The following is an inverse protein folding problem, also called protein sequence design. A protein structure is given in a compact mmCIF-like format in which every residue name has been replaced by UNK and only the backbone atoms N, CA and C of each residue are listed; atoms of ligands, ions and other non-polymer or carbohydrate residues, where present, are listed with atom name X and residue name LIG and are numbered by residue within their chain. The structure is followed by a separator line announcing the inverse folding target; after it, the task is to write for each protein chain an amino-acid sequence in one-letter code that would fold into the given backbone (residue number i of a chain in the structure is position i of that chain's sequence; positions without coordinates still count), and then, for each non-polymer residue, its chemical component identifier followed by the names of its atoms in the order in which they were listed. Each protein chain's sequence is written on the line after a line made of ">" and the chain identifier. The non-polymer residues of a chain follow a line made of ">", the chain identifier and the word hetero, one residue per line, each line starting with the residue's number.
data_IF_804918876319
#
_entry.id   IF_804918876319
#
_cell.length_a   1.000
_cell.length_b   1.000
_cell.length_c   1.000
_cell.angle_alpha   90.00
_cell.angle_beta   90.00
_cell.angle_gamma   90.00
#
_symmetry.space_group_name_H-M   'P 1'
#
loop_
_entity.id
_entity.type
_entity.pdbx_description
1 polymer ?
#
# COMPACT_ATOMS: atom_id res chain seq x y z
N UNK A 1 -28.09 41.03 40.06
CA UNK A 1 -26.28 40.27 39.66
C UNK A 1 -26.34 39.13 39.09
N UNK A 2 -26.78 38.54 40.15
CA UNK A 2 -26.78 36.78 40.46
C UNK A 2 -27.26 36.14 39.13
N UNK A 3 -28.59 36.43 38.34
CA UNK A 3 -29.03 35.98 37.00
C UNK A 3 -28.43 36.35 35.88
N UNK A 4 -27.30 37.65 35.92
CA UNK A 4 -26.37 37.47 34.68
C UNK A 4 -24.96 36.33 34.85
N UNK A 5 -24.76 36.37 35.86
CA UNK A 5 -23.72 36.03 36.51
C UNK A 5 -23.96 34.26 36.09
N UNK A 6 -25.06 33.84 36.06
CA UNK A 6 -25.52 32.46 36.08
C UNK A 6 -25.86 32.33 34.76
N UNK A 7 -26.28 33.10 33.61
CA UNK A 7 -26.47 32.77 32.55
C UNK A 7 -25.23 33.06 31.61
N UNK A 8 -23.81 33.87 32.32
CA UNK A 8 -22.83 33.59 31.41
C UNK A 8 -21.88 32.86 32.12
N UNK A 9 -22.23 32.24 33.17
CA UNK A 9 -21.58 30.44 33.93
C UNK A 9 -22.09 29.34 32.48
N UNK A 10 -23.46 28.87 32.44
CA UNK A 10 -24.09 28.63 31.56
C UNK A 10 -23.42 28.30 30.17
N UNK A 11 -23.34 29.79 29.51
CA UNK A 11 -22.74 29.81 28.12
C UNK A 11 -21.37 29.00 28.24
N UNK A 12 -20.13 30.05 29.02
CA UNK A 12 -19.68 28.94 29.08
C UNK A 12 -19.39 27.63 29.37
N UNK A 13 -19.93 26.96 30.19
CA UNK A 13 -20.16 25.72 30.24
C UNK A 13 -21.06 24.58 29.12
N UNK A 14 -21.36 25.31 28.33
CA UNK A 14 -22.03 24.89 27.17
C UNK A 14 -20.71 25.12 26.00
N UNK A 15 -20.13 25.83 25.80
CA UNK A 15 -19.13 26.04 24.93
C UNK A 15 -17.97 25.41 25.62
N UNK A 16 -17.70 24.97 26.50
CA UNK A 16 -16.68 23.50 26.72
C UNK A 16 -17.14 22.38 26.58
N UNK A 17 -18.14 21.92 26.88
CA UNK A 17 -19.10 20.83 26.47
C UNK A 17 -18.96 20.32 25.19
N UNK A 18 -19.20 21.73 24.19
CA UNK A 18 -19.26 21.42 22.89
C UNK A 18 -17.96 21.42 22.45
N UNK A 19 -16.96 22.26 22.83
CA UNK A 19 -15.92 21.88 22.42
C UNK A 19 -15.11 20.64 22.46
N UNK A 20 -15.23 20.16 23.85
CA UNK A 20 -14.69 19.00 23.84
C UNK A 20 -15.42 17.89 23.27
N UNK A 21 -16.73 17.87 23.16
CA UNK A 21 -17.62 16.98 22.06
C UNK A 21 -16.87 16.94 20.40
N UNK A 22 -16.27 18.09 19.65
CA UNK A 22 -16.22 18.04 18.72
C UNK A 22 -14.28 17.66 18.60
N UNK A 23 -13.61 18.11 19.92
CA UNK A 23 -12.45 17.84 20.12
C UNK A 23 -12.44 15.82 19.58
N UNK A 24 -13.05 15.51 20.59
CA UNK A 24 -13.39 13.70 20.73
C UNK A 24 -13.67 13.21 19.21
N UNK A 25 -14.77 14.01 18.77
CA UNK A 25 -15.01 13.07 17.60
C UNK A 25 -13.76 12.91 16.29
N UNK A 26 -12.88 14.62 16.65
CA UNK A 26 -11.99 14.57 15.94
C UNK A 26 -10.63 13.80 15.71
N UNK A 27 -10.23 13.28 17.20
CA UNK A 27 -9.90 12.25 18.15
C UNK A 27 -9.99 10.64 17.50
N UNK A 28 -11.03 10.43 17.42
CA UNK A 28 -11.87 9.33 16.57
C UNK A 28 -11.48 8.81 15.96
N UNK A 29 -11.86 10.12 14.76
CA UNK A 29 -11.79 9.82 13.21
C UNK A 29 -10.29 9.67 13.12
N UNK A 30 -9.31 10.71 13.96
CA UNK A 30 -7.87 9.99 13.13
C UNK A 30 -7.43 8.94 13.66
N UNK A 31 -7.60 8.46 14.73
CA UNK A 31 -7.72 7.47 15.11
C UNK A 31 -7.77 5.97 14.59
N UNK A 32 -9.20 6.17 13.90
CA UNK A 32 -9.73 5.27 13.05
C UNK A 32 -8.94 5.38 11.48
N UNK A 33 -8.51 6.52 11.02
CA UNK A 33 -8.50 6.85 10.15
C UNK A 33 -6.79 5.89 10.02
N UNK A 34 -5.92 5.99 11.46
CA UNK A 34 -4.32 5.38 11.03
C UNK A 34 -4.46 3.65 11.46
N UNK A 35 -5.85 3.35 12.19
CA UNK A 35 -6.05 1.96 11.95
C UNK A 35 -6.55 1.70 10.40
N UNK A 36 -7.06 1.94 9.66
CA UNK A 36 -7.16 2.06 8.04
C UNK A 36 -5.89 1.93 7.39
N UNK A 37 -5.22 2.51 7.52
CA UNK A 37 -4.06 2.89 7.08
C UNK A 37 -3.00 2.00 7.27
N UNK A 38 -2.83 1.25 8.67
CA UNK A 38 -2.16 0.18 8.79
C UNK A 38 -2.41 -1.02 8.42
N UNK A 39 -3.47 -1.07 8.50
CA UNK A 39 -4.16 -2.95 7.74
C UNK A 39 -4.03 -2.58 6.29
N UNK A 40 -4.08 -1.23 5.81
CA UNK A 40 -3.85 -1.49 4.05
C UNK A 40 -2.20 -1.70 3.87
N UNK A 41 -1.51 -0.87 4.92
CA UNK A 41 0.18 -1.24 4.56
C UNK A 41 0.63 -2.50 5.14
N UNK A 42 0.16 -3.51 5.99
CA UNK A 42 0.01 -4.77 6.60
C UNK A 42 -0.62 -5.49 5.24
N UNK A 43 -1.58 -5.17 4.59
CA UNK A 43 -1.95 -5.81 3.17
C UNK A 43 -1.26 -5.60 2.37
N UNK A 44 -0.16 -4.61 1.26
CA UNK A 44 1.09 -4.48 0.99
C UNK A 44 1.85 -4.88 1.48
N UNK A 45 2.72 -5.12 2.14
CA UNK A 45 3.56 -5.47 2.82
C UNK A 45 3.62 -7.25 2.74
N UNK A 46 2.50 -7.65 3.11
CA UNK A 46 2.07 -9.21 2.61
C UNK A 46 1.82 -9.25 1.25
N UNK A 47 1.53 -8.58 0.77
CA UNK A 47 1.08 -9.03 -0.92
C UNK A 47 2.80 -8.83 -1.63
N UNK A 48 3.35 -8.15 -1.06
CA UNK A 48 5.38 -7.62 -1.68
C UNK A 48 5.65 -9.21 -1.52
N UNK A 49 5.63 -9.24 -0.31
CA UNK A 49 6.32 -10.16 0.35
C UNK A 49 6.41 -12.04 -0.09
N UNK A 50 4.56 -12.22 -0.50
CA UNK A 50 4.03 -13.32 -0.89
C UNK A 50 4.59 -13.05 -2.95
N UNK A 51 4.50 -11.86 -3.49
CA UNK A 51 4.73 -11.55 -4.70
C UNK A 51 6.09 -11.77 -5.30
N UNK A 52 7.07 -11.55 -4.59
CA UNK A 52 8.90 -11.29 -4.51
C UNK A 52 9.32 -12.81 -3.96
N UNK A 53 8.32 -13.42 -3.12
CA UNK A 53 9.14 -14.90 -2.05
C UNK A 53 8.37 -15.58 -3.00
N UNK A 54 9.11 -16.63 -3.90
CA UNK A 54 8.50 -17.52 -4.67
C UNK A 54 9.40 -18.63 -5.05
N UNK A 55 9.51 -19.64 -5.35
CA UNK A 55 9.98 -21.01 -5.84
C UNK A 55 9.51 -21.57 -7.20
N UNK A 56 8.31 -20.87 -7.54
CA UNK A 56 8.21 -21.34 -9.03
C UNK A 56 7.02 -20.14 -9.64
N UNK A 57 6.68 -19.95 -10.89
CA UNK A 57 5.79 -19.10 -11.40
C UNK A 57 4.46 -19.10 -11.21
N UNK A 58 4.08 -20.22 -11.15
CA UNK A 58 2.54 -20.67 -10.67
C UNK A 58 2.21 -20.20 -8.91
N UNK A 59 3.46 -20.40 -8.33
CA UNK A 59 3.12 -20.65 -6.69
C UNK A 59 3.48 -18.88 -6.77
N UNK A 60 4.20 -18.17 -6.85
CA UNK A 60 3.90 -16.68 -6.67
C UNK A 60 2.03 -16.29 -7.25
N UNK A 61 1.51 -16.47 -8.83
CA UNK A 61 0.10 -16.20 -8.69
C UNK A 61 -0.88 -16.46 -8.36
N UNK A 62 -0.54 -18.20 -7.69
CA UNK A 62 -1.91 -18.29 -6.83
C UNK A 62 -1.64 -18.52 -5.50
N UNK A 63 -0.68 -17.67 -5.20
CA UNK A 63 -0.74 -17.21 -3.22
C UNK A 63 -0.85 -15.87 -3.27
N UNK A 64 -0.51 -15.34 -4.63
CA UNK A 64 -1.22 -13.51 -4.42
C UNK A 64 -2.79 -13.09 -4.78
N UNK A 65 -3.14 -14.20 -5.26
CA UNK A 65 -4.37 -14.10 -5.34
C UNK A 65 -5.75 -13.39 -4.71
N UNK A 66 -5.19 -14.26 -3.19
CA UNK A 66 -6.29 -13.57 -2.12
C UNK A 66 -5.75 -11.92 -1.48
N UNK A 67 -4.63 -11.56 -2.24
CA UNK A 67 -4.83 -10.55 -1.81
C UNK A 67 -4.69 -8.99 -2.85
N UNK A 68 -5.68 -9.43 -3.82
CA UNK A 68 -5.80 -8.74 -5.02
C UNK A 68 -7.06 -8.95 -5.45
N UNK A 69 -7.45 -7.38 -6.02
CA UNK A 69 -8.82 -7.71 -6.50
C UNK A 69 -9.04 -8.42 -7.94
N UNK A 70 -10.05 -8.69 -8.82
CA UNK A 70 -9.35 -9.28 -10.02
C UNK A 70 -8.83 -8.33 -11.09
N UNK A 71 -9.44 -6.77 -10.94
CA UNK A 71 -8.46 -6.21 -11.97
C UNK A 71 -7.09 -5.93 -11.46
N UNK A 72 -6.86 -6.04 -10.30
CA UNK A 72 -5.41 -5.71 -9.71
C UNK A 72 -4.31 -7.02 -10.10
N UNK A 73 -5.60 -8.14 -10.37
CA UNK A 73 -4.64 -9.39 -10.51
C UNK A 73 -4.42 -9.51 -11.86
N UNK A 74 -5.34 -9.47 -12.73
CA UNK A 74 -5.17 -9.57 -14.05
C UNK A 74 -4.18 -8.68 -14.74
N UNK A 75 -4.48 -7.25 -14.14
CA UNK A 75 -2.54 -6.54 -14.39
C UNK A 75 -1.10 -6.69 -14.26
N UNK A 76 -0.79 -8.18 -12.96
CA UNK A 76 0.15 -8.73 -12.85
C UNK A 76 0.73 -9.78 -13.81
N UNK A 77 0.06 -10.37 -14.32
CA UNK A 77 0.32 -10.72 -15.84
C UNK A 77 1.10 -10.15 -16.77
N UNK A 78 2.28 -11.24 -16.83
CA UNK A 78 3.17 -10.42 -18.26
C UNK A 78 2.15 -10.83 -19.65
N UNK A 79 2.35 -9.61 -20.61
CA UNK A 79 1.57 -9.37 -21.80
C UNK A 79 0.55 -10.37 -22.34
N UNK A 80 0.40 -11.64 -21.94
CA UNK A 80 -0.67 -12.21 -22.62
C UNK A 80 -1.09 -13.58 -21.54
N UNK A 81 -1.49 -12.67 -20.51
CA UNK A 81 -3.41 -13.27 -19.94
C UNK A 81 -3.33 -14.80 -19.03
N UNK A 82 -1.98 -15.26 -19.57
CA UNK A 82 -1.42 -16.52 -18.97
C UNK A 82 -0.26 -16.79 -18.05
N UNK A 83 -0.45 -17.34 -16.90
CA UNK A 83 0.97 -17.74 -16.10
C UNK A 83 1.91 -18.33 -17.11
N UNK A 84 3.01 -17.79 -17.23
CA UNK A 84 4.08 -19.00 -17.82
C UNK A 84 4.46 -19.94 -17.31
N UNK A 85 4.37 -21.42 -18.63
CA UNK A 85 4.96 -22.65 -17.62
C UNK A 85 6.61 -22.23 -17.11
N UNK A 86 6.64 -23.02 -16.05
CA UNK A 86 7.88 -22.97 -15.41
C UNK A 86 9.07 -23.94 -16.62
N UNK A 87 9.93 -23.13 -17.12
CA UNK A 87 10.90 -23.58 -18.11
C UNK A 87 12.38 -24.15 -17.64
N UNK A 88 12.45 -23.94 -16.21
CA UNK A 88 13.50 -24.30 -15.45
C UNK A 88 13.45 -23.73 -13.75
N UNK A 89 14.21 -24.15 -12.90
CA UNK A 89 14.26 -23.34 -11.66
C UNK A 89 13.97 -22.48 -11.33
N UNK A 90 13.08 -21.81 -10.98
CA UNK A 90 13.33 -20.39 -10.70
C UNK A 90 12.85 -20.08 -9.28
N UNK A 91 13.79 -19.10 -8.56
CA UNK A 91 13.27 -18.80 -7.09
C UNK A 91 13.53 -17.43 -7.14
N UNK A 92 12.95 -16.81 -6.35
CA UNK A 92 13.14 -15.25 -6.19
C UNK A 92 12.81 -15.13 -4.66
N UNK A 93 13.27 -14.15 -4.06
CA UNK A 93 13.88 -13.66 -2.26
C UNK A 93 13.62 -12.55 -2.87
N UNK A 94 12.86 -11.57 -1.43
CA UNK A 94 13.10 -10.19 -1.43
C UNK A 94 13.71 -10.20 0.07
N UNK A 95 14.52 -8.72 -0.14
CA UNK A 95 14.94 -8.22 1.31
C UNK A 95 15.04 -6.59 1.17
N UNK A 96 15.10 -6.11 2.29
CA UNK A 96 15.10 -4.66 2.63
C UNK A 96 13.93 -4.00 2.39
N UNK A 97 12.74 -4.67 2.45
CA UNK A 97 11.68 -3.76 2.11
C UNK A 97 11.43 -1.93 3.58
N UNK A 98 11.35 -1.32 2.31
CA UNK A 98 10.95 0.52 2.68
C UNK A 98 9.62 0.48 2.09
N UNK A 99 8.13 1.09 2.64
CA UNK A 99 7.68 1.40 2.75
C UNK A 99 7.21 3.00 3.07
N UNK A 100 6.73 3.87 1.69
CA UNK A 100 6.55 5.11 1.62
C UNK A 100 5.10 5.30 0.87
N UNK A 101 4.60 6.02 2.20
CA UNK A 101 2.83 6.47 1.75
C UNK A 101 3.37 7.58 0.09
N UNK A 102 2.40 7.40 -0.70
CA UNK A 102 2.32 8.19 -1.69
C UNK A 102 1.43 9.51 -2.05
N UNK A 103 -0.10 8.96 -1.50
CA UNK A 103 -0.58 9.95 -1.30
C UNK A 103 -1.82 9.25 0.01
N UNK A 104 -2.01 10.06 0.99
CA UNK A 104 -3.11 10.11 1.80
C UNK A 104 -4.32 10.07 1.29
N UNK A 105 -5.08 9.27 0.41
CA UNK A 105 -6.58 8.93 0.24
C UNK A 105 -6.69 7.88 0.72
N UNK A 106 -7.68 8.00 1.47
CA UNK A 106 -8.24 6.93 2.42
C UNK A 106 -8.99 6.08 1.82
N UNK A 107 -9.71 5.92 0.86
CA UNK A 107 -10.70 5.90 0.46
C UNK A 107 -9.73 4.55 -1.21
N UNK A 108 -8.59 5.12 -1.20
CA UNK A 108 -7.73 4.45 -2.53
C UNK A 108 -6.18 4.60 -1.94
N UNK A 109 -5.52 4.19 -0.46
CA UNK A 109 -4.83 3.85 0.19
C UNK A 109 -3.77 3.77 -1.19
N UNK A 110 -2.59 4.70 -1.04
CA UNK A 110 -1.16 4.47 -2.26
C UNK A 110 0.29 4.02 -1.43
N UNK A 111 0.78 3.23 -1.96
CA UNK A 111 1.96 3.24 -1.48
C UNK A 111 3.10 3.14 -2.44
N UNK A 112 4.14 3.53 -2.23
CA UNK A 112 5.99 3.10 -2.84
C UNK A 112 6.66 2.46 -2.13
N UNK A 113 7.21 1.55 -2.51
CA UNK A 113 7.70 0.37 -1.80
C UNK A 113 9.18 0.02 -2.33
N UNK A 114 10.57 0.34 -1.98
CA UNK A 114 11.90 0.04 -2.08
C UNK A 114 12.26 -1.05 -1.44
N UNK A 115 13.04 -2.13 -2.36
CA UNK A 115 13.82 -3.43 -2.03
C UNK A 115 14.37 -3.97 -2.80
N UNK A 116 15.35 -5.04 -2.19
CA UNK A 116 16.52 -5.52 -3.26
C UNK A 116 15.76 -7.10 -3.40
N UNK A 117 15.01 -7.60 -4.73
CA UNK A 117 14.99 -8.79 -4.99
C UNK A 117 16.21 -9.01 -5.88
N UNK A 118 16.76 -10.95 -5.49
CA UNK A 118 17.54 -11.71 -5.51
C UNK A 118 16.30 -12.91 -6.68
N UNK A 119 17.09 -13.04 -7.80
CA UNK A 119 16.22 -14.43 -8.63
C UNK A 119 17.30 -15.04 -8.73
N UNK A 120 17.05 -16.38 -8.88
CA UNK A 120 17.66 -17.34 -9.11
C UNK A 120 17.39 -18.42 -10.17
N UNK A 121 17.94 -18.64 -11.41
CA UNK A 121 17.57 -19.76 -12.48
C UNK A 121 18.41 -20.41 -12.45
N UNK A 122 17.81 -21.67 -12.43
CA UNK A 122 18.82 -22.72 -12.68
C UNK A 122 20.05 -22.52 -11.91
N UNK A 123 19.80 -21.92 -10.35
CA UNK A 123 21.32 -21.67 -9.83
C UNK A 123 21.67 -20.55 -9.94
N UNK A 124 21.93 -20.27 -11.11
CA UNK A 124 22.71 -18.80 -11.21
C UNK A 124 21.70 -17.35 -10.98
N UNK A 125 22.51 -16.62 -10.09
CA UNK A 125 21.86 -15.66 -9.43
C UNK A 125 21.85 -14.29 -9.48
N UNK A 126 20.64 -13.45 -10.05
CA UNK A 126 20.76 -11.82 -10.27
C UNK A 126 19.92 -11.33 -9.26
N UNK A 127 20.69 -9.95 -8.92
CA UNK A 127 20.00 -9.22 -7.90
C UNK A 127 19.66 -7.86 -8.41
N UNK A 128 18.94 -7.04 -8.18
CA UNK A 128 18.44 -6.19 -8.56
C UNK A 128 16.86 -5.35 -7.57
N UNK A 129 17.86 -3.63 -7.82
CA UNK A 129 16.76 -3.40 -6.65
C UNK A 129 15.75 -2.51 -7.51
N UNK A 130 14.61 -2.68 -6.54
CA UNK A 130 12.77 -2.63 -7.09
C UNK A 130 12.26 -1.39 -6.56
N UNK A 131 11.83 -0.74 -7.11
CA UNK A 131 10.91 0.62 -6.72
C UNK A 131 9.51 -0.20 -7.66
N UNK A 132 8.17 -0.18 -6.86
CA UNK A 132 6.62 -0.24 -7.24
C UNK A 132 6.48 0.60 -6.48
N UNK A 133 5.10 0.71 -7.09
CA UNK A 133 3.73 1.06 -6.64
C UNK A 133 2.56 0.55 -6.88
N UNK A 134 1.81 0.86 -5.64
CA UNK A 134 0.69 -0.30 -5.23
C UNK A 134 -0.71 0.57 -4.83
N UNK A 135 -1.79 0.71 -5.79
CA UNK A 135 -3.22 1.12 -5.19
C UNK A 135 -3.95 -0.15 -4.39
N UNK A 136 -3.99 0.40 -3.59
CA UNK A 136 -5.70 -0.40 -2.60
C UNK A 136 -6.63 0.38 -2.69
N UNK A 137 -7.91 -0.82 -2.51
CA UNK A 137 -9.35 -0.64 -2.68
C UNK A 137 -9.84 -1.45 -1.20
N UNK A 138 -10.69 -0.86 -0.73
CA UNK A 138 -11.66 -1.63 -0.37
C UNK A 138 -12.68 -2.65 -0.67
N UNK A 139 -12.53 -4.20 -0.85
CA UNK A 139 -13.65 -5.00 -0.98
C UNK A 139 -13.92 -5.61 -0.06
N UNK A 140 -15.52 -5.76 -0.16
CA UNK A 140 -16.11 -6.71 1.32
C UNK A 140 -15.60 -6.72 2.51
N UNK A 141 -15.10 -5.13 2.94
CA UNK A 141 -14.60 -4.56 4.21
C UNK A 141 -12.91 -5.75 4.28
N UNK A 142 -11.93 -5.93 3.44
CA UNK A 142 -10.66 -6.03 3.10
C UNK A 142 -10.06 -5.71 2.02
N UNK A 143 -8.86 -4.94 2.36
CA UNK A 143 -8.24 -4.17 1.61
C UNK A 143 -7.19 -5.31 0.75
N UNK A 144 -7.51 -4.64 -0.50
CA UNK A 144 -6.89 -5.76 -1.58
C UNK A 144 -6.32 -4.80 -2.88
N UNK A 145 -5.17 -5.15 -3.05
CA UNK A 145 -4.25 -4.37 -4.17
C UNK A 145 -5.26 -4.40 -5.63
N UNK A 146 -5.37 -3.14 -5.98
CA UNK A 146 -5.69 -2.76 -7.45
C UNK A 146 -5.22 -2.47 -8.35
N UNK A 147 -4.09 -2.08 -8.08
CA UNK A 147 -2.78 -1.83 -9.25
C UNK A 147 -1.73 -2.02 -8.68
N UNK A 148 -0.69 -2.79 -9.85
CA UNK A 148 0.76 -2.55 -9.40
C UNK A 148 1.50 -2.14 -10.43
N UNK A 149 2.49 -1.19 -10.72
CA UNK A 149 3.51 -0.86 -11.23
C UNK A 149 5.07 -0.81 -10.67
N UNK A 150 5.76 -1.37 -11.69
CA UNK A 150 6.88 -1.33 -11.33
C UNK A 150 7.76 -0.17 -12.38
N UNK A 151 8.28 1.65 -11.11
CA UNK A 151 8.38 2.07 -11.51
C UNK A 151 9.99 2.22 -12.06
N UNK A 152 10.37 2.51 -13.14
CA UNK A 152 11.50 2.53 -13.74
C UNK A 152 12.63 3.93 -12.91
N UNK A 153 13.47 3.17 -12.77
CA UNK A 153 14.65 4.19 -12.41
C UNK A 153 15.07 5.05 -13.23
N UNK A 154 14.50 6.40 -13.47
CA UNK A 154 14.89 7.06 -14.28
C UNK A 154 15.97 8.08 -13.65
N UNK A 155 17.68 7.81 -14.37
CA UNK A 155 18.51 8.19 -13.58
C UNK A 155 18.30 9.63 -13.41
N UNK A 156 18.17 10.28 -12.67
CA UNK A 156 18.27 12.21 -12.52
C UNK A 156 19.44 12.94 -13.65
N UNK A 157 18.82 13.15 -14.26
CA UNK A 157 19.46 13.62 -15.28
C UNK A 157 19.81 13.20 -16.93
N UNK A 158 18.63 13.36 -17.29
CA UNK A 158 19.27 13.73 -19.49
C UNK A 158 18.26 14.74 -19.71
N UNK A 159 18.57 16.18 -19.16
CA UNK A 159 18.55 16.68 -19.95
C UNK A 159 18.66 16.61 -21.52
N UNK A 160 17.98 16.56 -22.52
CA UNK A 160 17.66 16.20 -23.50
C UNK A 160 18.83 17.42 -24.32
N UNK A 161 20.17 16.68 -24.77
CA UNK A 161 20.93 17.31 -25.61
C UNK A 161 19.80 17.31 -27.44
N UNK A 162 18.41 18.09 -27.57
CA UNK A 162 18.04 18.04 -28.90
C UNK A 162 19.19 18.02 -30.02
N UNK A 163 19.25 17.03 -30.94
CA UNK A 163 19.51 17.44 -32.29
C UNK A 163 18.92 17.79 -32.82
#
# INVERSE_FOLDING_TARGET
>A
MQKKIMYTALIVLIAVVVGMSIFLTKAQDSAHENELYTKAMETNNSFLSTFFNYTSTKSRYENIAPFMTKQGYASTYPSGLTIPEDTGKLVSSMKGLKVYQSRNDQENPEFISEFQVTMSYDGIPSTENIRIYTALIEEDGQWKINAVEVLDDQPAGEEGDSF
#
